data_IF_724687910703
#
_entry.id   IF_724687910703
#
_cell.length_a   1.000
_cell.length_b   1.000
_cell.length_c   1.000
_cell.angle_alpha   90.00
_cell.angle_beta   90.00
_cell.angle_gamma   90.00
#
_symmetry.space_group_name_H-M   'P 1'
#
loop_
_entity.id
_entity.type
_entity.pdbx_description
1 polymer ?
#
# COMPACT_ATOMS: atom_id res chain seq x y z
N UNK A 1 -27.08 -21.22 -27.60
CA UNK A 1 -27.54 -21.54 -25.72
C UNK A 1 -26.98 -21.37 -25.00
N UNK A 2 -27.37 -20.90 -23.83
CA UNK A 2 -26.91 -19.98 -23.11
C UNK A 2 -26.68 -21.14 -21.37
N UNK A 3 -25.32 -21.54 -21.02
CA UNK A 3 -25.35 -22.57 -20.24
C UNK A 3 -25.80 -21.50 -18.88
N UNK A 4 -26.71 -22.10 -18.11
CA UNK A 4 -26.56 -21.80 -17.02
C UNK A 4 -25.35 -22.15 -16.13
N UNK A 5 -24.56 -21.49 -15.11
CA UNK A 5 -23.70 -21.64 -14.42
C UNK A 5 -24.70 -22.02 -13.38
N UNK A 6 -24.51 -23.50 -12.64
CA UNK A 6 -24.92 -23.44 -11.62
C UNK A 6 -24.18 -22.83 -10.74
N UNK A 7 -25.02 -22.06 -9.80
CA UNK A 7 -24.46 -21.61 -8.29
C UNK A 7 -24.48 -22.67 -7.14
N UNK A 8 -23.10 -23.30 -7.18
CA UNK A 8 -23.11 -24.06 -6.18
C UNK A 8 -22.88 -23.32 -4.90
N UNK A 9 -23.66 -23.69 -4.12
CA UNK A 9 -24.12 -22.89 -3.10
C UNK A 9 -23.01 -22.92 -2.22
N UNK A 10 -22.35 -21.48 -1.82
CA UNK A 10 -20.95 -20.98 -0.87
C UNK A 10 -21.45 -21.46 0.62
N UNK A 11 -21.78 -21.87 0.90
CA UNK A 11 -22.56 -22.27 2.30
C UNK A 11 -22.09 -23.67 2.27
N UNK A 12 -21.98 -24.63 1.65
CA UNK A 12 -21.47 -25.85 1.74
C UNK A 12 -19.49 -26.25 1.81
N UNK A 13 -19.31 -25.34 1.34
CA UNK A 13 -17.75 -25.16 1.40
C UNK A 13 -17.66 -24.92 2.81
N UNK A 14 -18.06 -23.33 3.17
CA UNK A 14 -18.25 -22.78 4.77
C UNK A 14 -17.88 -24.17 5.66
N UNK A 15 -19.51 -24.74 5.81
CA UNK A 15 -20.02 -26.09 6.62
C UNK A 15 -19.01 -27.40 6.88
N UNK A 16 -18.09 -27.18 5.46
CA UNK A 16 -16.94 -28.22 5.36
C UNK A 16 -15.75 -27.82 6.62
N UNK A 17 -15.47 -26.45 6.22
CA UNK A 17 -14.53 -25.83 6.58
C UNK A 17 -14.32 -26.03 8.67
N UNK A 18 -16.05 -25.82 8.46
CA UNK A 18 -16.24 -25.82 10.16
C UNK A 18 -15.74 -26.79 10.72
N UNK A 19 -16.50 -28.18 10.09
CA UNK A 19 -16.51 -29.67 10.55
C UNK A 19 -14.90 -29.96 10.62
N UNK A 20 -14.73 -29.77 9.45
CA UNK A 20 -12.73 -29.63 9.34
C UNK A 20 -11.96 -29.53 10.98
N UNK A 21 -12.37 -28.26 11.17
CA UNK A 21 -11.91 -27.88 12.18
C UNK A 21 -12.05 -28.22 13.24
N UNK A 22 -13.47 -28.57 13.79
CA UNK A 22 -14.32 -29.69 14.65
C UNK A 22 -13.68 -30.50 15.10
N UNK A 23 -13.16 -31.33 13.78
CA UNK A 23 -12.17 -32.33 13.70
C UNK A 23 -10.90 -32.48 14.42
N UNK A 24 -10.22 -31.22 13.76
CA UNK A 24 -8.89 -30.92 14.06
C UNK A 24 -8.76 -30.64 15.58
N UNK A 25 -9.89 -29.84 16.18
CA UNK A 25 -9.39 -29.62 17.40
C UNK A 25 -9.95 -30.83 18.28
N UNK A 26 -11.12 -31.79 18.31
CA UNK A 26 -10.92 -33.04 18.58
C UNK A 26 -9.45 -34.08 18.64
N UNK A 27 -9.23 -34.02 17.75
CA UNK A 27 -7.35 -34.54 17.46
C UNK A 27 -6.75 -33.91 18.23
N UNK A 28 -6.71 -32.96 18.64
CA UNK A 28 -5.63 -32.29 19.07
C UNK A 28 -6.09 -32.36 20.81
N UNK A 29 -7.36 -32.32 20.91
CA UNK A 29 -7.49 -32.91 22.72
C UNK A 29 -7.21 -34.02 22.99
N UNK A 30 -7.38 -34.96 22.34
CA UNK A 30 -7.73 -36.40 22.19
C UNK A 30 -5.59 -36.58 22.06
N UNK A 31 -5.26 -36.11 21.63
CA UNK A 31 -3.85 -36.31 21.35
C UNK A 31 -3.39 -35.60 23.20
N UNK A 32 -3.45 -34.64 23.34
CA UNK A 32 -2.92 -34.09 24.80
C UNK A 32 -3.49 -34.88 25.95
N UNK A 33 -5.06 -35.50 25.70
CA UNK A 33 -5.18 -36.82 26.83
C UNK A 33 -4.44 -37.48 27.02
N UNK A 34 -3.66 -38.22 25.68
CA UNK A 34 -2.57 -39.62 25.68
C UNK A 34 -1.77 -39.09 26.20
N UNK A 35 -1.35 -37.91 26.15
CA UNK A 35 0.34 -37.10 26.64
C UNK A 35 0.30 -37.48 28.33
N UNK A 36 -0.87 -37.05 28.61
CA UNK A 36 -1.41 -36.49 30.11
C UNK A 36 -1.37 -38.33 30.32
N UNK A 37 -1.93 -39.27 30.03
CA UNK A 37 -2.20 -40.35 30.59
C UNK A 37 -0.46 -41.09 30.56
N UNK A 38 0.52 -40.95 29.14
CA UNK A 38 1.46 -41.51 29.44
C UNK A 38 2.51 -41.01 30.30
N UNK A 39 2.04 -39.26 30.69
CA UNK A 39 3.18 -38.81 31.76
C UNK A 39 2.47 -39.08 32.98
N UNK A 40 1.60 -39.25 33.60
CA UNK A 40 1.24 -40.30 34.55
C UNK A 40 1.84 -41.64 34.65
N UNK A 41 1.61 -42.79 33.66
CA UNK A 41 2.33 -43.72 33.54
C UNK A 41 3.51 -43.79 34.14
N UNK A 42 4.00 -43.31 33.55
CA UNK A 42 5.34 -42.93 32.96
C UNK A 42 5.81 -42.83 34.51
N UNK A 43 5.41 -41.31 35.05
CA UNK A 43 6.27 -40.62 36.47
C UNK A 43 6.20 -41.81 37.21
N UNK A 44 4.81 -42.76 37.58
CA UNK A 44 4.85 -43.85 38.51
C UNK A 44 5.72 -44.95 37.96
N UNK A 45 6.45 -45.43 36.66
CA UNK A 45 7.81 -46.05 36.54
C UNK A 45 8.44 -45.53 36.72
N UNK A 46 9.08 -44.25 36.70
CA UNK A 46 10.24 -43.88 37.23
C UNK A 46 10.35 -44.11 39.21
N UNK A 47 9.55 -43.57 39.39
CA UNK A 47 9.56 -43.69 40.74
C UNK A 47 9.80 -45.13 41.11
N UNK A 48 9.23 -45.92 40.84
CA UNK A 48 9.16 -47.70 40.98
C UNK A 48 10.41 -47.75 40.68
N UNK A 49 11.05 -47.64 39.18
CA UNK A 49 12.29 -47.79 39.10
C UNK A 49 13.60 -47.70 39.92
N UNK A 50 13.26 -46.44 40.73
CA UNK A 50 14.52 -46.24 41.15
C UNK A 50 13.93 -47.11 42.33
N UNK A 51 13.12 -47.00 43.35
CA UNK A 51 12.25 -47.02 44.86
C UNK A 51 12.63 -48.95 44.93
N UNK A 52 12.35 -49.35 44.03
CA UNK A 52 12.14 -50.88 44.44
C UNK A 52 13.29 -51.68 43.42
N UNK A 53 13.53 -51.12 42.21
CA UNK A 53 14.80 -51.67 41.61
C UNK A 53 16.69 -50.97 41.77
N UNK A 54 16.63 -50.64 42.61
CA UNK A 54 17.86 -49.53 42.59
C UNK A 54 18.31 -48.43 41.71
N UNK A 55 17.84 -48.67 40.58
CA UNK A 55 18.39 -47.87 39.53
C UNK A 55 18.48 -46.50 39.57
N UNK A 56 19.67 -46.32 39.64
CA UNK A 56 20.30 -44.85 39.83
C UNK A 56 19.97 -44.31 41.26
N UNK A 57 20.01 -44.91 42.08
CA UNK A 57 20.09 -44.62 43.99
C UNK A 57 21.17 -43.45 43.73
N UNK A 58 22.16 -43.87 43.12
CA UNK A 58 23.24 -42.84 43.70
C UNK A 58 23.45 -41.91 43.03
N UNK A 59 22.67 -41.60 41.67
CA UNK A 59 22.81 -40.53 40.88
C UNK A 59 21.45 -38.93 42.06
N UNK A 60 22.35 -38.12 42.22
CA UNK A 60 21.71 -37.33 43.28
C UNK A 60 21.83 -36.17 42.58
N UNK A 61 21.04 -35.11 42.08
CA UNK A 61 21.18 -33.94 41.67
C UNK A 61 20.77 -33.07 42.81
N UNK A 62 21.85 -31.63 43.07
CA UNK A 62 21.26 -31.35 43.89
C UNK A 62 20.54 -31.52 45.03
N UNK A 63 21.47 -32.65 45.98
CA UNK A 63 20.60 -33.40 47.04
C UNK A 63 19.32 -34.00 46.60
N UNK A 64 18.73 -33.93 45.47
CA UNK A 64 17.44 -34.70 45.26
C UNK A 64 17.84 -35.95 44.57
N UNK A 65 17.01 -37.11 44.72
CA UNK A 65 16.73 -38.05 43.50
C UNK A 65 16.88 -37.62 42.23
N UNK A 66 17.22 -38.54 41.39
CA UNK A 66 17.48 -38.03 39.94
C UNK A 66 15.88 -38.03 39.17
N UNK A 67 15.27 -39.33 39.45
CA UNK A 67 13.86 -39.15 38.95
C UNK A 67 12.85 -38.08 38.80
N UNK A 68 13.09 -37.15 39.96
CA UNK A 68 12.57 -36.13 40.58
C UNK A 68 13.14 -35.17 38.86
N UNK A 69 14.01 -34.40 38.49
CA UNK A 69 14.17 -34.29 38.15
C UNK A 69 13.92 -34.43 36.21
N UNK A 70 13.84 -35.77 35.77
CA UNK A 70 13.23 -36.44 34.77
C UNK A 70 11.56 -35.77 34.94
N UNK A 71 11.06 -36.18 35.90
CA UNK A 71 9.42 -35.80 36.28
C UNK A 71 9.28 -34.07 36.52
N UNK A 72 10.13 -33.33 36.24
CA UNK A 72 10.48 -32.07 36.15
C UNK A 72 10.36 -31.66 34.81
N UNK A 73 11.07 -32.06 34.08
CA UNK A 73 11.69 -31.75 32.90
C UNK A 73 10.11 -32.61 31.81
N UNK A 74 9.73 -33.61 32.33
CA UNK A 74 8.81 -34.44 31.55
C UNK A 74 7.46 -33.14 31.54
N UNK A 75 7.29 -33.26 32.87
CA UNK A 75 6.28 -32.27 33.60
C UNK A 75 6.06 -30.71 32.37
N UNK A 76 7.38 -29.99 32.46
CA UNK A 76 7.47 -29.34 31.45
C UNK A 76 7.40 -29.06 30.47
N UNK A 77 7.63 -29.88 29.47
CA UNK A 77 7.31 -30.29 28.34
C UNK A 77 5.45 -30.92 28.17
N UNK A 78 5.38 -31.30 28.85
CA UNK A 78 3.30 -31.63 28.74
C UNK A 78 3.17 -30.29 28.81
N UNK A 79 3.35 -29.28 29.92
CA UNK A 79 3.02 -27.78 30.15
C UNK A 79 2.89 -27.10 28.76
N UNK A 80 3.68 -27.23 28.27
CA UNK A 80 4.38 -26.73 27.27
C UNK A 80 3.23 -27.34 25.81
N UNK A 81 3.11 -28.38 26.02
CA UNK A 81 1.95 -28.90 25.14
C UNK A 81 0.83 -28.68 25.67
N UNK A 82 -0.01 -28.34 26.70
CA UNK A 82 -1.32 -27.82 26.96
C UNK A 82 -1.03 -26.50 26.99
N UNK A 83 -0.21 -25.55 27.20
CA UNK A 83 0.10 -24.18 26.32
C UNK A 83 -0.83 -23.96 24.90
N UNK A 84 0.39 -25.23 24.03
CA UNK A 84 0.53 -25.09 22.39
C UNK A 84 -1.24 -25.03 21.94
N UNK A 85 -1.62 -26.21 22.96
CA UNK A 85 -3.31 -26.89 22.40
C UNK A 85 -4.48 -25.23 22.83
N UNK A 86 -3.77 -25.44 24.12
CA UNK A 86 -5.52 -24.31 24.48
C UNK A 86 -4.65 -23.11 24.22
N UNK A 87 -3.99 -22.40 24.42
CA UNK A 87 -3.23 -20.61 24.21
C UNK A 87 -3.04 -20.77 23.14
N UNK A 88 -1.92 -21.16 22.28
CA UNK A 88 -1.61 -20.83 20.80
C UNK A 88 -2.28 -20.87 19.85
N UNK A 89 -3.34 -22.11 19.49
CA UNK A 89 -4.30 -22.50 18.67
C UNK A 89 -5.87 -21.26 19.02
N UNK A 90 -5.85 -21.09 20.16
CA UNK A 90 -6.94 -20.25 20.46
C UNK A 90 -6.46 -18.87 20.45
N UNK A 91 -5.77 -18.14 20.33
CA UNK A 91 -5.37 -16.93 19.87
C UNK A 91 -4.58 -16.32 18.81
N UNK A 92 -3.94 -17.54 18.14
CA UNK A 92 -3.74 -17.63 16.77
C UNK A 92 -3.77 -18.79 15.90
N UNK A 93 -5.58 -19.27 15.63
CA UNK A 93 -5.86 -20.50 14.82
C UNK A 93 -6.15 -19.69 13.63
N UNK A 94 -6.57 -20.71 12.85
CA UNK A 94 -6.93 -20.04 11.71
C UNK A 94 -8.35 -19.79 11.75
N UNK A 95 -9.30 -19.90 12.83
CA UNK A 95 -10.60 -19.31 13.01
C UNK A 95 -10.50 -17.92 13.47
N UNK A 96 -9.34 -17.51 14.14
CA UNK A 96 -8.79 -15.94 14.52
C UNK A 96 -8.54 -15.38 13.00
N UNK A 97 -7.54 -15.81 12.80
CA UNK A 97 -7.35 -15.50 11.27
C UNK A 97 -8.47 -15.56 10.11
N UNK A 98 -9.71 -15.68 10.25
CA UNK A 98 -11.00 -15.96 9.32
C UNK A 98 -11.21 -14.88 9.81
N UNK A 99 -11.68 -14.39 11.25
CA UNK A 99 -12.35 -13.26 11.58
C UNK A 99 -11.53 -12.24 12.01
N UNK A 100 -10.23 -11.70 11.78
CA UNK A 100 -9.67 -10.75 11.50
C UNK A 100 -10.03 -10.05 9.59
N UNK A 101 -9.98 -11.44 9.45
CA UNK A 101 -10.18 -11.37 7.48
C UNK A 101 -11.85 -10.62 7.19
N UNK A 102 -12.54 -11.09 7.86
CA UNK A 102 -13.99 -10.74 7.89
C UNK A 102 -14.30 -9.21 8.03
N UNK A 103 -13.18 -9.07 9.48
CA UNK A 103 -13.43 -7.61 9.58
C UNK A 103 -12.98 -6.78 9.12
N UNK A 104 -11.82 -7.01 8.47
CA UNK A 104 -10.96 -6.09 7.23
C UNK A 104 -11.82 -6.35 5.83
N UNK A 105 -13.02 -7.60 5.57
CA UNK A 105 -13.51 -7.04 4.40
C UNK A 105 -14.57 -6.20 4.63
N UNK A 106 -15.46 -6.47 5.94
CA UNK A 106 -16.49 -5.33 6.20
C UNK A 106 -16.10 -4.13 6.41
N UNK A 107 -14.68 -3.40 7.08
CA UNK A 107 -14.25 -2.09 6.76
C UNK A 107 -13.62 -1.73 5.24
N UNK A 108 -13.36 -2.84 4.20
CA UNK A 108 -13.07 -2.07 2.85
C UNK A 108 -14.49 -2.26 2.57
N UNK A 109 -15.67 -3.13 2.52
CA UNK A 109 -17.19 -2.46 2.10
C UNK A 109 -17.91 -1.25 2.10
N UNK A 110 -17.72 -0.95 3.49
CA UNK A 110 -17.86 0.46 4.51
C UNK A 110 -17.20 1.32 2.99
N UNK A 111 -16.21 1.33 3.34
CA UNK A 111 -15.12 2.23 2.55
C UNK A 111 -15.80 2.07 0.96
N UNK A 112 -15.74 1.37 0.19
CA UNK A 112 -16.57 1.36 -0.80
C UNK A 112 -17.89 1.89 -1.07
N UNK A 113 -18.91 1.60 0.27
CA UNK A 113 -20.10 2.28 0.19
C UNK A 113 -20.03 3.89 0.68
N UNK A 114 -19.44 4.42 1.35
CA UNK A 114 -18.80 5.62 1.76
C UNK A 114 -18.30 6.20 -0.14
N UNK A 115 -17.78 5.89 -0.21
CA UNK A 115 -17.43 6.18 -1.77
C UNK A 115 -18.47 6.39 -2.91
N UNK A 116 -19.15 5.15 -2.81
CA UNK A 116 -20.48 5.49 -3.89
C UNK A 116 -21.35 6.26 -3.55
N UNK A 117 -21.26 6.42 -1.90
CA UNK A 117 -22.45 8.16 -1.53
C UNK A 117 -21.80 9.24 -1.89
N UNK A 118 -20.59 9.63 -1.54
CA UNK A 118 -19.64 10.49 -2.17
C UNK A 118 -19.71 10.88 -3.62
N UNK A 119 -19.77 9.68 -4.69
CA UNK A 119 -20.16 9.66 -6.01
C UNK A 119 -21.12 10.73 -6.34
N UNK A 120 -22.10 9.65 -5.79
CA UNK A 120 -23.58 9.94 -5.77
C UNK A 120 -23.57 11.65 -5.38
N UNK A 121 -23.17 11.69 -4.79
CA UNK A 121 -23.27 13.68 -4.21
C UNK A 121 -22.56 14.67 -5.03
N UNK A 122 -21.60 14.37 -5.69
CA UNK A 122 -20.57 14.33 -6.28
C UNK A 122 -21.40 14.69 -8.19
N UNK A 123 -21.77 14.07 -8.66
CA UNK A 123 -22.53 13.86 -9.84
C UNK A 123 -24.03 14.70 -9.17
N UNK A 124 -25.01 14.73 -8.91
CA UNK A 124 -26.02 15.63 -8.25
C UNK A 124 -25.50 16.73 -8.16
N UNK A 125 -23.96 17.18 -7.75
CA UNK A 125 -23.66 18.47 -8.00
C UNK A 125 -22.98 19.25 -9.43
N UNK A 126 -22.47 18.16 -9.97
CA UNK A 126 -22.06 18.49 -11.21
C UNK A 126 -23.52 18.28 -12.24
N UNK A 127 -24.44 17.60 -11.98
CA UNK A 127 -26.12 17.83 -12.30
C UNK A 127 -26.27 19.17 -12.46
N UNK A 128 -26.70 19.74 -11.05
CA UNK A 128 -27.01 21.04 -10.73
C UNK A 128 -26.00 22.21 -11.21
N UNK A 129 -25.09 21.79 -11.43
CA UNK A 129 -23.48 22.58 -11.74
C UNK A 129 -23.96 23.26 -13.93
N UNK A 130 -24.20 22.02 -14.13
CA UNK A 130 -24.45 21.91 -15.42
C UNK A 130 -26.34 22.20 -16.16
N UNK A 131 -27.09 22.10 -15.33
CA UNK A 131 -28.39 22.87 -15.35
C UNK A 131 -28.16 24.61 -14.90
N UNK A 132 -27.23 24.95 -14.17
CA UNK A 132 -27.08 26.18 -13.75
C UNK A 132 -26.52 26.98 -15.20
N UNK A 133 -25.46 26.13 -15.73
CA UNK A 133 -25.05 26.80 -16.69
C UNK A 133 -25.39 26.93 -18.14
N UNK A 134 -26.54 25.68 -18.66
CA UNK A 134 -27.51 26.19 -19.58
C UNK A 134 -28.36 26.95 -19.00
N UNK A 135 -28.97 27.39 -18.14
CA UNK A 135 -29.98 28.21 -17.69
C UNK A 135 -29.56 29.89 -17.64
N UNK A 136 -28.58 30.03 -17.87
CA UNK A 136 -27.87 31.74 -17.75
C UNK A 136 -28.05 32.21 -19.62
N UNK A 137 -28.77 33.30 -19.49
CA UNK A 137 -29.09 33.96 -20.66
C UNK A 137 -27.49 34.52 -21.41
N UNK A 138 -27.40 33.75 -22.65
CA UNK A 138 -26.00 34.22 -23.20
C UNK A 138 -26.71 35.85 -23.70
N UNK A 139 -25.92 36.62 -23.03
CA UNK A 139 -25.27 37.80 -23.44
C UNK A 139 -24.17 37.57 -24.25
N UNK A 140 -24.33 37.66 -25.70
CA UNK A 140 -23.20 38.68 -26.74
C UNK A 140 -22.20 39.28 -26.03
N UNK A 141 -21.17 39.00 -25.57
CA UNK A 141 -20.02 39.66 -25.26
C UNK A 141 -19.13 39.70 -26.89
N UNK A 142 -18.78 40.87 -27.26
CA UNK A 142 -17.82 40.45 -28.77
C UNK A 142 -16.77 39.47 -28.72
N UNK A 143 -16.64 39.09 -29.73
CA UNK A 143 -15.27 38.02 -29.71
C UNK A 143 -13.81 38.79 -29.82
N UNK A 144 -13.28 38.60 -27.93
CA UNK A 144 -12.08 38.42 -27.87
C UNK A 144 -11.67 37.01 -27.86
N UNK A 145 -10.34 37.05 -28.88
CA UNK A 145 -9.70 35.72 -28.78
C UNK A 145 -9.42 35.01 -27.36
N UNK A 146 -10.22 34.66 -26.69
CA UNK A 146 -9.66 33.73 -25.24
C UNK A 146 -9.17 32.76 -25.46
N UNK A 147 -7.45 32.33 -25.76
CA UNK A 147 -6.49 31.39 -25.66
C UNK A 147 -6.75 30.70 -24.36
N UNK A 148 -7.30 29.28 -24.17
CA UNK A 148 -7.55 28.47 -23.08
C UNK A 148 -5.64 28.39 -23.13
N UNK A 149 -5.03 28.49 -22.20
CA UNK A 149 -3.88 28.64 -21.62
C UNK A 149 -3.89 27.22 -20.61
N UNK A 150 -3.63 26.18 -20.99
CA UNK A 150 -3.56 24.82 -19.54
C UNK A 150 -2.19 24.91 -18.79
N UNK A 151 -2.62 24.69 -17.81
CA UNK A 151 -1.60 25.42 -16.58
C UNK A 151 -0.72 24.11 -16.35
N UNK A 152 0.24 23.45 -17.07
CA UNK A 152 0.63 22.19 -17.34
C UNK A 152 1.60 22.50 -15.78
N UNK A 153 1.65 21.47 -14.80
CA UNK A 153 2.68 21.51 -13.86
C UNK A 153 3.04 20.12 -13.81
N UNK A 154 4.57 20.71 -13.41
CA UNK A 154 5.37 19.83 -13.38
C UNK A 154 5.71 19.12 -11.43
N UNK A 155 5.23 18.17 -10.93
CA UNK A 155 5.44 17.92 -9.60
C UNK A 155 6.47 16.84 -9.73
N UNK A 156 7.01 17.08 -8.85
CA UNK A 156 8.42 16.48 -8.44
C UNK A 156 9.18 16.58 -6.62
N UNK A 157 9.69 15.03 -6.45
CA UNK A 157 10.61 15.98 -5.11
C UNK A 157 11.95 15.41 -5.49
N UNK A 158 12.91 16.45 -4.58
CA UNK A 158 14.39 16.18 -5.20
C UNK A 158 15.30 16.38 -3.88
N UNK A 159 15.97 16.10 -3.71
CA UNK A 159 17.40 16.13 -2.64
C UNK A 159 17.76 17.33 -3.17
N UNK A 160 18.93 18.13 -2.16
CA UNK A 160 19.79 19.58 -2.29
C UNK A 160 20.36 19.01 -3.30
N UNK A 161 20.87 17.74 -3.44
CA UNK A 161 21.42 17.75 -4.98
C UNK A 161 20.85 17.25 -6.15
N UNK A 162 19.50 17.86 -6.45
CA UNK A 162 18.39 17.85 -7.73
C UNK A 162 18.34 16.44 -7.75
N UNK A 163 19.02 14.91 -7.16
CA UNK A 163 18.82 13.78 -7.06
C UNK A 163 17.04 13.19 -6.89
N UNK A 164 16.37 12.44 -7.65
CA UNK A 164 15.13 12.09 -7.84
C UNK A 164 14.75 10.70 -7.58
N UNK A 165 15.83 9.77 -8.20
CA UNK A 165 15.96 8.43 -8.26
C UNK A 165 17.33 7.81 -8.34
N UNK A 166 17.51 6.01 -7.90
CA UNK A 166 18.13 5.40 -7.85
C UNK A 166 17.77 4.24 -8.50
N UNK A 167 18.19 3.09 -9.46
CA UNK A 167 17.80 1.91 -10.09
C UNK A 167 16.13 2.07 -10.19
N UNK A 168 15.97 2.81 -11.01
CA UNK A 168 14.29 3.25 -11.16
C UNK A 168 13.37 3.27 -9.68
N UNK A 169 14.08 3.14 -8.61
CA UNK A 169 13.00 3.51 -7.41
C UNK A 169 13.77 4.81 -6.87
N UNK A 170 12.51 5.21 -5.57
CA UNK A 170 12.37 6.77 -5.09
C UNK A 170 13.45 6.17 -4.45
N UNK A 171 14.18 7.16 -3.69
CA UNK A 171 15.12 7.05 -2.84
C UNK A 171 15.20 7.33 -1.58
N UNK A 172 13.71 7.25 -1.21
CA UNK A 172 13.59 7.72 -0.03
C UNK A 172 12.00 7.65 0.52
N UNK A 173 11.49 7.79 2.07
CA UNK A 173 10.07 7.65 1.80
C UNK A 173 9.66 8.76 2.81
N UNK A 174 8.78 9.91 2.37
CA UNK A 174 7.78 10.57 2.16
C UNK A 174 6.69 10.90 2.50
N UNK A 175 5.95 10.67 3.80
CA UNK A 175 4.38 10.05 4.02
C UNK A 175 3.25 11.28 3.81
N UNK A 176 4.22 12.46 4.19
CA UNK A 176 3.19 13.87 3.61
C UNK A 176 3.52 13.80 1.89
N UNK A 177 4.80 14.06 1.28
CA UNK A 177 4.85 14.32 0.02
C UNK A 177 3.98 13.62 -0.60
N UNK A 178 3.72 12.04 -0.45
CA UNK A 178 2.51 11.19 -1.00
C UNK A 178 1.74 11.35 -1.30
N UNK A 179 0.91 12.24 -0.25
CA UNK A 179 -0.03 12.61 0.85
C UNK A 179 -0.55 14.05 -0.52
N UNK A 180 0.38 15.28 -0.07
CA UNK A 180 0.42 16.21 -0.90
C UNK A 180 0.28 15.51 -2.60
N UNK A 181 1.09 14.81 -3.08
CA UNK A 181 1.25 14.32 -4.88
C UNK A 181 -0.38 13.72 -4.87
N UNK A 182 -0.54 12.82 -3.32
CA UNK A 182 -2.16 12.29 -4.63
C UNK A 182 -3.62 13.48 -4.20
N UNK A 183 -3.27 14.64 -3.42
CA UNK A 183 -4.23 15.47 -3.29
C UNK A 183 -3.57 16.19 -4.30
N UNK A 184 -2.97 16.86 -4.99
CA UNK A 184 -2.72 17.56 -5.86
C UNK A 184 -2.91 16.75 -7.35
N UNK A 185 -2.88 15.38 -8.02
CA UNK A 185 -3.06 14.85 -8.80
C UNK A 185 -4.35 14.10 -8.86
N UNK A 186 -5.04 14.06 -8.11
CA UNK A 186 -6.82 13.55 -8.09
C UNK A 186 -7.49 14.00 -8.95
N UNK A 187 -7.50 13.32 -10.40
CA UNK A 187 -8.59 13.47 -10.69
C UNK A 187 -8.53 14.13 -11.95
N UNK A 188 -7.03 14.39 -12.16
CA UNK A 188 -5.95 15.00 -13.46
C UNK A 188 -5.15 14.21 -14.37
N UNK A 189 -4.62 14.48 -15.27
CA UNK A 189 -3.80 13.42 -15.99
C UNK A 189 -2.39 13.75 -15.18
N UNK A 190 -1.69 12.45 -15.54
CA UNK A 190 -0.61 12.29 -15.01
C UNK A 190 0.67 11.82 -15.85
N UNK A 191 1.31 12.76 -16.50
CA UNK A 191 1.63 12.31 -17.63
C UNK A 191 3.43 12.03 -17.12
N UNK A 192 3.64 10.48 -17.78
CA UNK A 192 4.89 9.97 -17.25
C UNK A 192 5.74 9.57 -18.05
N UNK A 193 6.53 8.88 -17.92
CA UNK A 193 8.04 7.84 -18.86
C UNK A 193 7.47 6.86 -18.70
N UNK A 194 8.10 5.91 -19.56
CA UNK A 194 7.95 4.70 -19.31
C UNK A 194 8.40 3.96 -18.19
N UNK A 195 9.76 3.93 -18.13
CA UNK A 195 10.50 3.86 -16.31
C UNK A 195 9.69 4.42 -15.08
N UNK A 196 9.33 5.36 -15.04
CA UNK A 196 8.53 5.55 -14.16
C UNK A 196 7.35 5.25 -14.19
N UNK A 197 6.20 4.85 -15.32
CA UNK A 197 4.84 4.11 -14.88
C UNK A 197 5.17 2.09 -14.45
N UNK A 198 6.16 2.04 -15.03
CA UNK A 198 6.72 0.31 -14.60
C UNK A 198 7.57 0.47 -13.30
N UNK A 199 7.53 1.47 -12.64
CA UNK A 199 8.04 1.81 -11.20
C UNK A 199 6.19 1.69 -10.03
N UNK A 200 5.52 1.90 -10.75
CA UNK A 200 4.10 1.93 -9.79
C UNK A 200 3.58 0.30 -9.63
N UNK A 201 3.69 -0.33 -8.57
CA UNK A 201 2.97 -1.79 -8.58
C UNK A 201 1.79 -2.09 -9.07
N UNK A 202 0.95 -0.88 -9.76
CA UNK A 202 -0.25 -0.63 -10.08
C UNK A 202 -0.51 0.54 -10.89
N UNK A 203 -1.54 0.61 -11.71
CA UNK A 203 -1.65 2.61 -12.05
C UNK A 203 -2.65 2.76 -10.92
N UNK A 204 -2.24 4.30 -10.68
CA UNK A 204 -3.04 4.88 -9.76
C UNK A 204 -4.64 5.27 -9.52
N UNK A 205 -5.18 5.13 -8.71
CA UNK A 205 -7.13 5.34 -8.79
C UNK A 205 -7.12 7.09 -8.96
N UNK A 206 -8.03 7.32 -9.67
CA UNK A 206 -8.73 8.69 -10.09
C UNK A 206 -7.85 9.31 -11.04
N UNK A 207 -7.23 8.80 -11.43
CA UNK A 207 -5.87 9.85 -12.11
C UNK A 207 -6.19 8.86 -13.64
N UNK A 208 -6.00 9.68 -15.00
CA UNK A 208 -5.35 9.80 -16.01
C UNK A 208 -4.07 9.28 -16.21
N UNK A 209 -3.81 8.31 -16.70
CA UNK A 209 -2.09 7.97 -16.80
C UNK A 209 -1.98 8.10 -18.04
N UNK A 210 -1.17 8.66 -18.55
CA UNK A 210 -0.23 9.91 -19.81
C UNK A 210 0.84 8.89 -19.76
N UNK A 211 1.45 7.74 -20.61
CA UNK A 211 2.80 7.25 -20.29
C UNK A 211 3.28 7.46 -22.03
N UNK A 212 4.86 7.97 -21.85
CA UNK A 212 5.41 8.37 -23.11
C UNK A 212 6.57 7.39 -23.21
N UNK A 213 6.55 6.23 -24.47
CA UNK A 213 7.23 5.10 -24.63
C UNK A 213 7.60 5.70 -26.29
N UNK A 214 8.72 5.31 -26.69
CA UNK A 214 9.57 5.01 -27.82
C UNK A 214 9.19 3.05 -28.28
N UNK A 215 9.21 2.76 -27.46
CA UNK A 215 8.71 0.87 -27.58
C UNK A 215 6.93 0.71 -28.40
N UNK A 216 7.53 -0.04 -29.50
CA UNK A 216 6.16 -0.39 -30.30
C UNK A 216 5.59 -1.39 -29.47
N UNK A 217 4.24 -1.46 -29.40
CA UNK A 217 3.31 -2.10 -28.89
C UNK A 217 3.84 -2.62 -27.69
N UNK A 218 3.81 -1.34 -26.45
CA UNK A 218 4.21 -1.51 -25.47
C UNK A 218 2.86 -1.53 -24.65
N UNK A 219 2.88 -2.90 -23.84
CA UNK A 219 1.53 -3.73 -23.26
C UNK A 219 1.11 -2.57 -21.85
N UNK A 220 -0.11 -2.05 -21.87
CA UNK A 220 -0.11 -1.12 -20.44
C UNK A 220 -1.63 -1.99 -20.26
N UNK A 221 -2.35 -1.30 -18.84
CA UNK A 221 -3.47 -2.18 -18.51
C UNK A 221 -4.67 -1.54 -18.94
N UNK A 222 -5.76 -2.05 -18.92
CA UNK A 222 -7.00 -0.40 -19.10
C UNK A 222 -6.49 0.53 -18.99
N UNK A 223 -7.29 2.04 -19.58
CA UNK A 223 -7.21 2.80 -18.94
C UNK A 223 -6.31 3.64 -18.91
N UNK A 224 -4.49 3.05 -19.52
CA UNK A 224 -3.64 3.53 -19.36
C UNK A 224 -3.71 4.43 -21.30
N UNK A 225 -3.17 5.45 -21.45
CA UNK A 225 -2.91 6.13 -22.80
C UNK A 225 -1.33 5.91 -23.01
N UNK A 226 -1.23 5.32 -23.96
CA UNK A 226 -0.01 5.51 -24.20
C UNK A 226 0.46 6.22 -25.31
N UNK A 227 1.44 7.67 -25.47
CA UNK A 227 1.93 7.86 -26.79
C UNK A 227 3.29 7.81 -26.93
N UNK A 228 3.74 8.41 -27.83
CA UNK A 228 5.21 8.44 -28.66
C UNK A 228 6.00 9.65 -28.33
N UNK A 229 5.38 10.98 -27.70
CA UNK A 229 5.62 12.48 -27.41
C UNK A 229 5.68 13.08 -26.36
N UNK A 230 6.31 14.23 -25.61
CA UNK A 230 5.60 15.20 -25.13
C UNK A 230 4.57 15.75 -25.44
N UNK A 231 4.59 16.46 -26.78
CA UNK A 231 3.54 17.01 -27.44
C UNK A 231 2.29 16.50 -27.45
N UNK A 232 2.40 15.40 -27.98
CA UNK A 232 0.95 14.05 -27.68
C UNK A 232 0.37 14.05 -26.43
N UNK A 233 1.59 14.04 -25.34
CA UNK A 233 1.33 13.53 -24.18
C UNK A 233 0.02 15.16 -23.52
N UNK A 234 0.46 16.07 -23.96
CA UNK A 234 0.12 17.31 -23.42
C UNK A 234 -1.37 17.30 -24.37
N UNK A 235 -1.27 16.87 -25.89
CA UNK A 235 -2.54 17.02 -26.56
C UNK A 235 -4.01 15.87 -26.02
N UNK A 236 -3.06 15.10 -25.04
CA UNK A 236 -4.58 14.26 -24.66
C UNK A 236 -4.81 14.66 -23.51
N UNK A 237 -3.91 15.40 -22.54
CA UNK A 237 -4.87 16.36 -21.40
C UNK A 237 -5.25 17.34 -21.76
N UNK A 238 -5.36 17.95 -23.00
CA UNK A 238 -5.75 19.31 -23.29
C UNK A 238 -6.94 19.04 -22.74
N UNK A 239 -7.64 19.17 -22.52
CA UNK A 239 -9.37 19.02 -21.58
C UNK A 239 -9.06 19.07 -19.93
N UNK A 240 -8.12 18.81 -19.44
CA UNK A 240 -7.68 18.81 -18.02
C UNK A 240 -7.31 20.57 -17.60
N UNK A 241 -7.91 21.00 -16.74
CA UNK A 241 -7.35 22.00 -16.55
C UNK A 241 -6.12 22.65 -15.85
N UNK A 242 -5.62 21.17 -15.27
CA UNK A 242 -4.61 20.95 -14.58
C UNK A 242 -3.71 19.98 -14.72
N UNK A 243 -3.28 19.18 -15.51
CA UNK A 243 -1.82 17.89 -15.88
C UNK A 243 -1.12 18.20 -15.64
N UNK A 244 -0.48 17.15 -14.87
CA UNK A 244 0.87 17.13 -14.03
C UNK A 244 1.96 16.08 -14.81
N UNK A 245 3.27 16.62 -14.98
CA UNK A 245 4.38 15.70 -15.26
C UNK A 245 5.10 15.27 -14.09
N UNK A 246 4.85 13.99 -13.93
CA UNK A 246 5.69 13.12 -13.07
C UNK A 246 6.68 12.73 -13.25
N UNK A 247 7.47 13.09 -13.99
CA UNK A 247 8.84 12.28 -14.72
C UNK A 247 8.92 11.06 -15.23
N UNK A 248 10.06 10.34 -15.69
CA UNK A 248 11.51 10.80 -14.75
C UNK A 248 12.54 11.74 -15.62
N UNK A 249 13.48 11.69 -15.71
CA UNK A 249 14.63 12.87 -15.62
C UNK A 249 14.50 13.69 -17.24
N UNK A 250 14.07 12.26 -18.23
CA UNK A 250 13.93 12.74 -19.04
C UNK A 250 12.83 13.43 -20.21
N UNK A 251 11.85 12.93 -19.65
CA UNK A 251 10.01 13.53 -19.64
C UNK A 251 10.67 15.24 -18.53
N UNK A 252 11.02 15.42 -17.50
CA UNK A 252 11.10 16.31 -16.93
C UNK A 252 12.15 17.84 -17.50
N UNK A 253 12.95 17.14 -18.07
CA UNK A 253 13.84 17.84 -19.14
C UNK A 253 13.49 18.56 -19.89
N UNK A 254 12.30 17.69 -20.60
CA UNK A 254 11.80 18.55 -22.03
C UNK A 254 10.45 18.93 -21.15
N UNK A 255 9.58 18.50 -20.26
CA UNK A 255 8.75 19.55 -19.56
C UNK A 255 8.80 20.60 -18.89
N UNK A 256 10.32 21.51 -18.87
CA UNK A 256 10.79 22.24 -18.48
C UNK A 256 10.53 23.32 -19.40
N UNK A 257 10.73 23.20 -20.41
CA UNK A 257 9.99 24.49 -21.47
C UNK A 257 8.62 24.71 -21.86
N UNK A 258 7.60 24.04 -21.47
CA UNK A 258 6.42 23.78 -21.44
C UNK A 258 5.37 24.45 -20.24
N UNK A 259 6.07 23.83 -19.16
CA UNK A 259 5.46 23.89 -17.99
C UNK A 259 5.38 25.21 -17.37
N UNK A 260 4.14 25.37 -16.86
CA UNK A 260 3.70 26.84 -16.32
C UNK A 260 4.20 26.70 -14.41
N UNK A 261 4.51 25.96 -13.98
CA UNK A 261 4.25 25.63 -12.58
C UNK A 261 4.82 24.26 -12.20
N UNK A 262 5.98 24.37 -11.41
CA UNK A 262 6.36 23.41 -10.17
C UNK A 262 6.35 23.64 -8.97
N UNK A 263 5.04 22.06 -8.80
CA UNK A 263 5.34 21.81 -7.77
C UNK A 263 6.56 21.25 -7.35
N UNK A 264 7.45 21.91 -6.67
CA UNK A 264 8.50 20.63 -5.62
C UNK A 264 8.05 20.32 -3.94
N UNK A 265 8.87 19.48 -3.87
CA UNK A 265 9.50 18.47 -2.33
C UNK A 265 10.84 18.89 -2.54
N UNK A 266 11.43 19.75 -1.92
CA UNK A 266 13.15 19.70 -1.65
C UNK A 266 13.30 19.19 -0.53
N UNK A 267 13.65 17.80 -0.78
CA UNK A 267 14.12 16.96 0.49
C UNK A 267 15.41 17.56 0.76
N UNK A 268 15.77 17.82 2.11
CA UNK A 268 17.37 18.75 3.03
C UNK A 268 18.23 17.79 2.98
N UNK A 269 18.74 16.62 2.06
CA UNK A 269 19.71 15.90 2.27
C UNK A 269 19.84 15.52 0.78
N UNK A 270 21.35 15.21 0.77
CA UNK A 270 21.86 14.93 -0.75
C UNK A 270 22.20 12.65 -0.63
N UNK A 271 21.39 12.73 -1.57
CA UNK A 271 21.62 11.41 -1.96
C UNK A 271 22.56 10.98 -2.90
N UNK A 272 22.75 9.62 -3.37
CA UNK A 272 23.91 9.34 -4.40
C UNK A 272 22.38 8.53 -5.93
N UNK A 273 22.61 8.92 -6.49
CA UNK A 273 21.37 8.67 -7.54
C UNK A 273 21.80 8.85 -9.20
N UNK A 274 21.17 8.10 -10.10
CA UNK A 274 21.26 7.66 -11.24
C UNK A 274 20.53 8.85 -12.00
N UNK A 275 19.61 9.29 -11.89
CA UNK A 275 18.41 10.24 -12.31
C UNK A 275 18.43 11.80 -11.45
N UNK A 276 18.30 12.55 -12.13
CA UNK A 276 18.08 14.07 -11.38
C UNK A 276 17.28 14.91 -12.47
N UNK A 277 16.93 15.39 -11.13
CA UNK A 277 16.17 16.78 -11.31
C UNK A 277 16.67 17.74 -12.49
N UNK A 278 16.48 18.80 -13.55
CA UNK A 278 16.91 19.41 -13.74
C UNK A 278 16.80 20.69 -13.28
N UNK A 279 17.86 21.64 -13.42
CA UNK A 279 18.16 22.90 -12.81
C UNK A 279 17.27 23.76 -13.11
N UNK A 280 16.69 24.60 -12.17
CA UNK A 280 15.51 25.66 -11.71
C UNK A 280 16.45 26.64 -12.29
N UNK A 281 16.66 27.24 -13.12
CA UNK A 281 16.87 28.99 -13.55
C UNK A 281 15.97 29.93 -12.99
N UNK A 282 16.66 30.65 -11.93
CA UNK A 282 15.59 31.53 -11.04
C UNK A 282 15.50 32.71 -12.41
N UNK A 283 15.98 32.90 -13.52
CA UNK A 283 15.64 34.07 -14.42
C UNK A 283 14.44 33.86 -14.76
N UNK A 284 13.90 32.38 -15.22
CA UNK A 284 12.74 31.92 -15.91
C UNK A 284 12.03 31.55 -15.02
N UNK A 285 11.96 31.01 -13.39
CA UNK A 285 10.89 30.76 -12.68
C UNK A 285 11.48 31.77 -11.36
N UNK A 286 9.85 32.17 -10.54
CA UNK A 286 9.98 32.58 -9.47
C UNK A 286 9.62 31.69 -8.83
N UNK A 287 9.65 31.42 -7.13
CA UNK A 287 9.17 31.27 -6.22
C UNK A 287 8.48 31.69 -5.67
N UNK A 288 7.27 31.44 -5.30
CA UNK A 288 5.62 32.09 -4.64
C UNK A 288 5.46 31.40 -3.79
N UNK A 289 5.81 29.79 -2.82
CA UNK A 289 5.14 29.58 -2.08
C UNK A 289 6.37 28.67 -1.46
N UNK A 290 6.92 28.85 -0.44
CA UNK A 290 7.85 27.63 0.29
C UNK A 290 7.35 27.30 2.09
N UNK A 291 7.15 26.17 2.24
CA UNK A 291 6.64 25.54 3.26
C UNK A 291 7.83 24.53 3.98
N UNK A 292 8.24 24.90 4.79
CA UNK A 292 9.59 24.29 5.14
C UNK A 292 8.63 23.16 6.64
N UNK A 293 9.28 22.06 6.42
CA UNK A 293 8.69 20.47 7.21
C UNK A 293 10.12 20.29 8.31
N UNK A 294 10.09 19.92 9.60
CA UNK A 294 11.18 19.67 10.21
C UNK A 294 11.10 18.37 10.05
N UNK A 295 12.34 17.70 11.02
CA UNK A 295 12.30 16.30 11.07
C UNK A 295 11.37 15.92 12.09
N UNK A 296 10.71 14.71 11.69
CA UNK A 296 9.79 14.28 12.70
C UNK A 296 9.70 12.89 12.87
N UNK A 297 9.21 12.17 13.81
CA UNK A 297 8.57 10.64 13.62
C UNK A 297 7.82 9.80 12.64
N UNK A 298 7.80 10.37 11.51
CA UNK A 298 7.49 9.69 10.27
C UNK A 298 8.28 10.03 9.03
N UNK A 299 9.08 11.24 9.77
CA UNK A 299 10.00 11.31 8.35
C UNK A 299 11.76 12.24 8.93
N UNK A 300 12.64 10.81 8.20
CA UNK A 300 14.14 10.75 8.51
C UNK A 300 14.77 12.57 8.32
N UNK A 301 14.00 12.96 7.11
CA UNK A 301 14.78 14.31 6.47
C UNK A 301 13.64 15.13 6.40
N UNK A 302 14.25 15.83 6.54
CA UNK A 302 13.91 17.53 6.50
C UNK A 302 13.00 18.04 5.09
N UNK A 303 12.26 18.58 4.96
CA UNK A 303 12.05 18.60 3.51
C UNK A 303 10.71 19.78 3.35
N UNK A 304 10.76 20.79 2.24
CA UNK A 304 10.22 21.93 1.84
C UNK A 304 9.26 21.68 0.55
N UNK A 305 7.91 21.98 0.73
CA UNK A 305 6.99 22.34 -0.47
C UNK A 305 7.02 23.78 -0.45
N UNK A 306 7.89 23.61 -2.16
CA UNK A 306 8.26 24.77 -2.44
C UNK A 306 7.26 24.93 -4.23
N UNK A 307 6.36 25.76 -4.80
CA UNK A 307 5.85 26.25 -5.45
C UNK A 307 7.02 27.11 -6.33
N UNK A 308 7.02 27.20 -7.63
CA UNK A 308 7.73 28.04 -8.57
C UNK A 308 6.29 27.90 -9.69
N UNK A 309 6.49 29.23 -10.24
CA UNK A 309 5.61 29.92 -11.71
C UNK A 309 6.76 30.64 -12.30
N UNK A 310 6.41 30.21 -13.76
CA UNK A 310 6.92 30.53 -14.47
C UNK A 310 7.11 32.39 -14.73
N UNK A 311 7.97 33.23 -14.48
CA UNK A 311 7.82 34.55 -14.72
C UNK A 311 7.24 34.82 -16.31
#
# INVERSE_FOLDING_TARGET
MFGKKKNTPSIDSEQLELIQNAQRRIKQKKRLYVHFVIFLIGSIFLILANTVLGIGEDVKFFGKEWFLFAIFIWLFLFLYHVFNVFITNKFMGKDWEKSQLEKLVAKQQNRIEKLKKGFEKEEKLMAQSQVYNQAKPQTKVPLEKSGHKQDLTIIVAAAENDAIGKNNQLIWHLSDDLKRFKELTNGHHIIMGRKTFESFPKPLPNRKHVVISRQENYKVPEGVIVVNSLANAIDMAKNDSQPFIIGGGEIYKQAMLFANKIELTRVHHSFEADTFFPKIDTSTWKETQNRYHDKDNNHEYAFSFITYERK
#
